data_IF_163952471703
#
_entry.id   IF_163952471703
#
_cell.length_a   1.000
_cell.length_b   1.000
_cell.length_c   1.000
_cell.angle_alpha   90.00
_cell.angle_beta   90.00
_cell.angle_gamma   90.00
#
_symmetry.space_group_name_H-M   'P 1'
#
loop_
_entity.id
_entity.type
_entity.pdbx_description
1 polymer ?
#
# COMPACT_ATOMS: atom_id res chain seq x y z
N UNK A 1 -42.63 -5.04 13.12
CA UNK A 1 -41.70 -5.41 13.06
C UNK A 1 -40.97 -5.95 12.09
N UNK A 2 -41.72 -7.00 10.81
CA UNK A 2 -41.04 -7.40 9.74
C UNK A 2 -40.56 -6.19 9.23
N UNK A 3 -40.44 -5.20 8.86
CA UNK A 3 -39.71 -3.68 8.09
C UNK A 3 -38.34 -3.75 8.45
N UNK A 4 -38.33 -3.71 10.21
CA UNK A 4 -37.40 -3.85 11.12
C UNK A 4 -36.57 -4.04 10.46
N UNK A 5 -36.84 -5.95 10.44
CA UNK A 5 -36.12 -7.10 10.06
C UNK A 5 -35.18 -7.09 9.02
N UNK A 6 -36.23 -6.42 7.66
CA UNK A 6 -35.38 -6.16 6.63
C UNK A 6 -34.95 -5.24 6.53
N UNK A 7 -34.70 -4.46 7.58
CA UNK A 7 -33.56 -3.08 7.39
C UNK A 7 -32.11 -3.51 8.28
N UNK A 8 -32.20 -4.64 9.21
CA UNK A 8 -30.89 -5.73 9.60
C UNK A 8 -30.33 -5.79 8.92
N UNK A 9 -31.22 -6.83 8.06
CA UNK A 9 -30.81 -7.70 6.80
C UNK A 9 -29.72 -6.82 5.90
N UNK A 10 -30.41 -6.06 5.66
CA UNK A 10 -29.93 -5.16 4.62
C UNK A 10 -28.61 -4.54 5.02
N UNK A 11 -28.13 -4.11 6.13
CA UNK A 11 -27.28 -3.42 6.67
C UNK A 11 -26.36 -4.03 6.96
N UNK A 12 -26.42 -5.61 7.48
CA UNK A 12 -25.64 -7.09 7.22
C UNK A 12 -24.80 -7.46 6.25
N UNK A 13 -25.61 -7.16 5.04
CA UNK A 13 -25.38 -7.65 4.09
C UNK A 13 -24.68 -6.57 3.15
N UNK A 14 -24.77 -5.22 3.49
CA UNK A 14 -23.93 -4.15 3.11
C UNK A 14 -22.28 -3.96 3.98
N UNK A 15 -22.50 -4.89 4.86
CA UNK A 15 -21.06 -4.78 6.07
C UNK A 15 -20.24 -5.87 5.57
N UNK A 16 -20.33 -7.16 4.47
CA UNK A 16 -19.42 -8.11 4.74
C UNK A 16 -18.31 -7.76 3.43
N UNK A 17 -17.93 -6.45 3.02
CA UNK A 17 -16.86 -6.22 1.96
C UNK A 17 -16.25 -4.76 2.09
N UNK A 18 -15.96 -5.01 3.29
CA UNK A 18 -14.86 -3.98 3.65
C UNK A 18 -13.34 -4.72 3.44
N UNK A 19 -12.79 -4.62 2.16
CA UNK A 19 -11.38 -5.16 1.94
C UNK A 19 -10.47 -4.01 1.63
N UNK A 20 -9.91 -2.77 2.04
CA UNK A 20 -9.55 -1.50 1.73
C UNK A 20 -7.81 -1.79 2.62
N UNK A 21 -7.22 -3.05 2.54
CA UNK A 21 -6.29 -2.78 3.07
C UNK A 21 -4.44 -2.69 2.54
N UNK A 22 -4.92 -2.70 1.26
CA UNK A 22 -3.91 -1.93 0.52
C UNK A 22 -2.94 -0.94 0.77
N UNK A 23 -1.66 -2.06 1.81
CA UNK A 23 -0.95 -0.82 2.47
C UNK A 23 0.35 -0.32 1.25
N UNK A 24 0.99 0.81 1.52
CA UNK A 24 1.84 1.89 0.82
C UNK A 24 3.41 1.69 1.80
N UNK A 25 4.46 1.43 1.08
CA UNK A 25 5.32 1.73 1.56
C UNK A 25 6.48 2.56 1.13
N UNK A 26 6.64 3.39 1.54
CA UNK A 26 7.79 4.51 0.75
C UNK A 26 8.92 5.20 1.46
N UNK A 27 9.73 5.83 0.95
CA UNK A 27 10.96 6.28 1.44
C UNK A 27 11.80 7.07 0.86
N UNK A 28 12.87 7.56 1.10
CA UNK A 28 14.20 8.04 0.14
C UNK A 28 15.48 7.20 -0.04
N UNK A 29 16.06 7.48 -1.24
CA UNK A 29 17.09 6.53 -1.17
C UNK A 29 18.37 8.01 -1.21
N UNK A 30 19.46 7.69 -0.67
CA UNK A 30 20.12 9.12 -1.18
C UNK A 30 21.76 7.83 -0.95
N UNK A 31 22.72 8.81 -1.62
CA UNK A 31 24.16 8.29 -1.81
C UNK A 31 24.73 8.61 -0.47
N UNK A 32 25.50 7.68 0.31
CA UNK A 32 26.07 7.82 1.86
C UNK A 32 27.30 8.61 1.64
N UNK A 33 28.27 8.72 0.66
CA UNK A 33 29.21 9.91 0.62
C UNK A 33 28.87 11.24 0.64
N UNK A 34 27.95 11.45 -0.46
CA UNK A 34 27.73 13.04 -0.42
C UNK A 34 25.82 13.34 -0.11
N UNK A 35 25.29 12.58 0.26
CA UNK A 35 23.90 12.93 0.14
C UNK A 35 23.10 12.75 -0.95
N UNK A 36 23.42 13.19 -1.94
CA UNK A 36 22.33 13.01 -3.53
C UNK A 36 21.31 12.21 -3.54
N UNK A 37 20.43 12.64 -3.88
CA UNK A 37 19.34 11.67 -4.40
C UNK A 37 19.29 10.57 -5.48
N UNK A 38 19.12 9.28 -4.95
CA UNK A 38 20.01 8.23 -5.97
C UNK A 38 18.56 8.44 -7.40
N UNK A 39 18.53 8.49 -8.35
CA UNK A 39 17.48 8.66 -9.24
C UNK A 39 17.03 7.21 -10.17
N UNK A 40 16.35 6.82 -10.19
CA UNK A 40 15.34 5.72 -11.25
C UNK A 40 16.47 4.40 -10.43
N UNK A 41 16.55 4.08 -9.68
CA UNK A 41 17.19 3.21 -8.62
C UNK A 41 16.00 2.37 -8.47
N UNK A 42 16.11 1.19 -8.29
CA UNK A 42 15.31 -0.20 -8.07
C UNK A 42 15.02 -0.63 -6.88
N UNK A 43 13.56 -0.72 -6.18
CA UNK A 43 13.84 -0.57 -4.27
C UNK A 43 12.28 -2.08 -4.93
N UNK A 44 12.84 -3.03 -4.52
CA UNK A 44 12.40 -4.20 -4.41
C UNK A 44 11.81 -4.95 -2.78
N UNK A 45 10.92 -4.72 -2.25
CA UNK A 45 10.42 -5.89 -1.72
C UNK A 45 11.23 -7.59 -1.23
N UNK A 46 12.07 -7.48 0.07
CA UNK A 46 13.28 -8.53 -0.65
C UNK A 46 11.83 -10.01 -0.77
N UNK A 47 12.13 -11.12 -1.14
CA UNK A 47 11.55 -12.46 -1.37
C UNK A 47 10.24 -12.04 -2.39
N UNK A 48 9.89 -11.30 -2.98
CA UNK A 48 8.82 -10.94 -3.73
C UNK A 48 9.20 -9.62 -5.11
N UNK A 49 8.26 -9.89 -5.93
CA UNK A 49 8.46 -9.49 -7.22
C UNK A 49 8.12 -7.60 -7.27
N UNK A 50 7.51 -7.30 -6.27
CA UNK A 50 7.25 -5.91 -5.67
C UNK A 50 7.89 -4.67 -5.68
N UNK A 51 8.38 -4.17 -6.40
CA UNK A 51 9.03 -3.05 -5.97
C UNK A 51 8.62 -1.61 -6.78
N UNK A 52 9.70 -0.37 -6.99
CA UNK A 52 9.17 0.60 -7.50
C UNK A 52 10.46 1.52 -7.88
N UNK A 53 10.61 1.95 -8.73
CA UNK A 53 11.70 3.28 -8.89
C UNK A 53 12.16 4.15 -8.66
N UNK A 54 12.85 4.61 -7.96
CA UNK A 54 12.89 6.15 -7.20
C UNK A 54 12.74 7.51 -8.56
N UNK A 55 11.95 8.62 -8.25
CA UNK A 55 11.99 9.41 -8.64
C UNK A 55 12.75 10.20 -8.71
N UNK A 56 13.00 11.76 -8.97
CA UNK A 56 14.17 12.68 -9.11
C UNK A 56 14.28 13.04 -8.11
N UNK A 57 14.04 13.02 -7.09
CA UNK A 57 14.19 13.17 -5.48
C UNK A 57 14.81 12.32 -4.93
N UNK A 58 14.73 10.52 -5.36
CA UNK A 58 15.21 9.80 -4.85
C UNK A 58 13.89 9.40 -4.29
N UNK A 59 12.78 9.88 -3.93
CA UNK A 59 11.71 9.04 -3.66
C UNK A 59 11.14 7.85 -4.35
N UNK A 60 10.58 6.52 -3.43
CA UNK A 60 10.17 5.60 -4.33
C UNK A 60 8.77 5.49 -3.11
N UNK A 61 7.55 4.59 -4.06
CA UNK A 61 6.17 4.26 -3.62
C UNK A 61 5.71 3.25 -3.91
N UNK A 62 6.30 2.24 -3.29
CA UNK A 62 5.70 1.05 -3.28
C UNK A 62 4.15 0.88 -2.87
N UNK A 63 3.23 0.68 -4.11
CA UNK A 63 2.26 0.46 -3.49
C UNK A 63 1.25 -0.92 -3.26
N UNK A 64 -0.05 -1.23 -2.86
CA UNK A 64 -0.55 -2.23 -3.04
C UNK A 64 0.20 -3.36 -2.41
N UNK A 65 0.59 -3.02 -1.07
CA UNK A 65 1.49 -4.32 -0.29
C UNK A 65 0.63 -4.60 0.35
N UNK A 66 0.68 -6.10 0.87
CA UNK A 66 -0.06 -6.99 1.70
C UNK A 66 0.45 -6.99 2.85
N UNK A 67 -0.57 -6.96 3.81
CA UNK A 67 0.52 -6.90 5.43
C UNK A 67 1.11 -8.27 5.55
N UNK A 68 2.52 -8.24 5.95
CA UNK A 68 3.18 -8.69 6.23
C UNK A 68 2.60 -10.25 7.36
N UNK A 69 2.68 -11.52 7.45
CA UNK A 69 2.28 -12.33 8.83
C UNK A 69 3.26 -12.23 9.78
#
# INVERSE_FOLDING_TARGET
MKKNLLLIILVIVFSLDLHSQNSNIRGFVYDKDNGEPIIFCNVILKGTSIGSATDINGMYNISKVNPGK
#
